data_IF_517900116394
#
_entry.id   IF_517900116394
#
_cell.length_a   1.000
_cell.length_b   1.000
_cell.length_c   1.000
_cell.angle_alpha   90.00
_cell.angle_beta   90.00
_cell.angle_gamma   90.00
#
_symmetry.space_group_name_H-M   'P 1'
#
loop_
_entity.id
_entity.type
_entity.pdbx_description
1 polymer ?
#
# COMPACT_ATOMS: atom_id res chain seq x y z
N UNK A 1 23.06 0.72 23.98
CA UNK A 1 22.55 0.10 23.13
C UNK A 1 21.37 -0.54 23.09
N UNK A 2 19.95 0.69 22.59
CA UNK A 2 18.45 -0.27 22.78
C UNK A 2 18.41 -1.25 22.06
N UNK A 3 17.51 -2.01 22.87
CA UNK A 3 16.91 -3.45 21.52
C UNK A 3 16.64 -2.73 20.73
N UNK A 4 17.17 -3.20 19.17
CA UNK A 4 16.59 -2.98 17.96
C UNK A 4 15.01 -3.31 18.01
N UNK A 5 13.90 -2.94 17.87
CA UNK A 5 12.26 -3.02 17.90
C UNK A 5 12.38 -4.02 16.67
N UNK A 6 13.19 -5.64 16.67
CA UNK A 6 13.39 -6.48 16.10
C UNK A 6 12.54 -7.55 16.46
N UNK A 7 11.66 -7.81 17.93
CA UNK A 7 10.94 -8.87 18.31
C UNK A 7 9.47 -9.43 17.69
N UNK A 8 8.95 -8.51 16.52
CA UNK A 8 7.41 -9.05 16.23
C UNK A 8 7.09 -8.98 14.78
N UNK A 9 8.66 -8.88 14.18
CA UNK A 9 8.56 -9.17 12.58
C UNK A 9 8.69 -10.60 12.41
N UNK A 10 8.08 -10.74 11.24
CA UNK A 10 8.20 -12.38 10.91
C UNK A 10 8.72 -12.21 9.26
N UNK A 11 9.54 -13.71 9.41
CA UNK A 11 10.23 -13.63 7.93
C UNK A 11 8.58 -14.24 7.01
N UNK A 12 8.74 -13.31 5.81
CA UNK A 12 7.50 -13.60 4.86
C UNK A 12 7.88 -13.76 3.30
N UNK A 13 7.49 -13.94 2.65
CA UNK A 13 7.83 -14.66 1.20
C UNK A 13 8.46 -12.98 0.67
N UNK A 14 7.86 -12.04 0.98
CA UNK A 14 9.09 -11.15 0.15
C UNK A 14 10.34 -10.47 0.56
N UNK A 15 10.32 -11.32 1.63
CA UNK A 15 11.65 -10.84 2.62
C UNK A 15 12.90 -11.05 1.58
N UNK A 16 14.54 -10.68 1.58
CA UNK A 16 13.96 -9.06 2.49
C UNK A 16 14.06 -8.24 2.23
N UNK A 17 13.38 -7.28 3.16
CA UNK A 17 12.71 -6.18 2.90
C UNK A 17 13.80 -5.02 2.10
N UNK A 18 13.17 -4.75 0.86
CA UNK A 18 14.35 -3.17 0.43
C UNK A 18 13.67 -2.28 0.13
N UNK A 19 12.71 -1.68 0.84
CA UNK A 19 12.17 -0.32 1.08
C UNK A 19 13.17 0.27 2.04
N UNK A 20 13.22 1.76 1.96
CA UNK A 20 14.44 2.67 2.45
C UNK A 20 13.47 3.33 3.77
N UNK A 21 12.31 3.01 3.56
CA UNK A 21 11.20 3.21 5.19
C UNK A 21 10.31 1.71 5.46
N UNK A 22 10.37 2.04 6.43
CA UNK A 22 9.39 0.54 7.03
C UNK A 22 8.49 1.28 8.31
N UNK A 23 7.46 1.23 7.95
CA UNK A 23 6.33 2.10 8.82
C UNK A 23 6.05 0.90 10.23
N UNK A 24 4.83 1.73 11.29
CA UNK A 24 4.73 0.98 12.50
C UNK A 24 3.95 0.03 12.74
N UNK A 25 3.62 -0.66 11.52
CA UNK A 25 2.87 -2.33 11.40
C UNK A 25 3.65 -3.35 11.21
N UNK A 26 3.69 -3.96 12.09
CA UNK A 26 4.68 -5.27 12.15
C UNK A 26 4.95 -6.29 11.10
N UNK A 27 5.45 -6.95 10.53
CA UNK A 27 5.96 -7.26 8.94
C UNK A 27 5.17 -8.80 9.06
N UNK A 28 4.34 -9.12 8.45
CA UNK A 28 4.41 -10.47 8.28
C UNK A 28 3.48 -11.07 9.20
N UNK A 29 3.07 -10.39 10.13
CA UNK A 29 2.44 -10.80 11.51
C UNK A 29 1.14 -11.72 11.25
N UNK A 30 0.03 -10.95 10.66
CA UNK A 30 -1.31 -11.11 9.96
C UNK A 30 -1.62 -12.27 8.12
N UNK A 31 -0.65 -12.20 7.93
CA UNK A 31 -0.49 -13.16 6.45
C UNK A 31 1.54 -13.50 6.14
N UNK A 32 1.74 -14.59 5.64
CA UNK A 32 2.69 -15.06 5.30
C UNK A 32 3.23 -13.81 3.72
N UNK A 33 2.45 -13.52 3.17
CA UNK A 33 2.55 -13.16 1.75
C UNK A 33 2.23 -10.99 1.55
N UNK A 34 1.73 -10.84 2.71
CA UNK A 34 0.92 -9.26 2.69
C UNK A 34 2.40 -8.75 3.92
N UNK A 35 2.93 -8.13 4.07
CA UNK A 35 4.39 -7.21 5.00
C UNK A 35 3.76 -6.82 5.51
N UNK A 36 2.67 -5.20 5.72
CA UNK A 36 2.17 -4.88 6.11
C UNK A 36 0.25 -5.30 6.11
N UNK A 37 -0.11 -5.89 6.96
CA UNK A 37 -1.50 -6.09 6.15
C UNK A 37 -2.46 -5.51 6.64
N UNK A 38 -2.59 -4.41 7.36
CA UNK A 38 -3.61 -3.73 7.66
C UNK A 38 -3.66 -2.07 7.22
N UNK A 39 -2.26 -1.97 7.01
CA UNK A 39 -2.00 -0.90 5.60
C UNK A 39 -2.26 -1.34 4.17
N UNK A 40 -1.86 -2.65 3.99
CA UNK A 40 -2.39 -2.95 2.26
C UNK A 40 -3.62 -2.83 2.09
N UNK A 41 -4.69 -3.31 2.99
CA UNK A 41 -6.17 -3.65 3.01
C UNK A 41 -6.43 -2.43 3.04
N UNK A 42 -6.28 -1.32 3.91
CA UNK A 42 -6.82 0.15 3.80
C UNK A 42 -6.52 0.62 2.98
N UNK A 43 -5.30 0.45 1.99
CA UNK A 43 -4.70 0.79 0.67
C UNK A 43 -5.39 0.88 -0.66
N UNK A 44 -5.98 -0.85 -0.28
CA UNK A 44 -7.16 -0.98 -1.12
C UNK A 44 -8.70 -0.32 -1.42
N UNK A 45 -9.03 0.17 0.00
CA UNK A 45 -10.22 0.99 -0.38
C UNK A 45 -9.93 2.21 -0.82
N UNK A 46 -8.97 2.96 -1.02
CA UNK A 46 -8.30 4.08 -1.48
C UNK A 46 -8.50 3.83 -2.59
N UNK A 47 -8.12 2.57 -3.47
CA UNK A 47 -8.36 2.13 -4.96
C UNK A 47 -9.85 2.31 -4.96
N UNK A 48 -10.71 1.24 -4.55
CA UNK A 48 -11.67 0.85 -4.38
C UNK A 48 -13.07 2.32 -4.45
N UNK A 49 -12.54 3.47 -3.95
CA UNK A 49 -13.23 4.72 -3.92
C UNK A 49 -12.64 5.52 -4.79
N UNK A 50 -11.36 5.77 -5.15
CA UNK A 50 -11.27 6.27 -6.68
C UNK A 50 -12.04 5.72 -8.02
N UNK A 51 -12.22 4.69 -7.69
CA UNK A 51 -12.94 3.71 -9.21
C UNK A 51 -14.53 3.86 -8.68
N UNK A 52 -15.23 3.95 -7.80
CA UNK A 52 -16.28 3.87 -7.21
C UNK A 52 -16.50 5.84 -7.68
N UNK A 53 -16.01 6.34 -7.24
CA UNK A 53 -15.57 7.91 -7.80
C UNK A 53 -15.62 8.35 -8.82
N UNK A 54 -14.94 7.62 -10.00
CA UNK A 54 -14.87 7.87 -11.57
C UNK A 54 -16.89 7.08 -11.72
N UNK A 55 -16.39 6.22 -11.52
CA UNK A 55 -17.73 5.45 -11.94
C UNK A 55 -19.22 6.47 -11.81
N UNK A 56 -19.02 6.76 -10.48
CA UNK A 56 -20.24 7.85 -9.79
C UNK A 56 -20.08 9.19 -10.46
N UNK A 57 -18.86 9.77 -11.16
CA UNK A 57 -18.60 10.75 -11.53
C UNK A 57 -19.82 11.77 -12.54
N UNK A 58 -20.92 12.15 -12.38
CA UNK A 58 -21.89 13.07 -13.17
C UNK A 58 -21.61 13.93 -14.50
N UNK A 59 -19.89 14.39 -14.11
CA UNK A 59 -19.45 15.18 -15.19
C UNK A 59 -18.74 14.61 -16.29
N UNK A 60 -18.73 15.43 -17.07
CA UNK A 60 -17.92 14.61 -18.99
C UNK A 60 -16.68 15.37 -18.81
N UNK A 61 -16.03 16.67 -17.95
CA UNK A 61 -14.81 17.07 -18.06
C UNK A 61 -14.05 15.88 -17.97
N UNK A 62 -13.27 15.75 -18.44
CA UNK A 62 -11.95 14.91 -18.77
C UNK A 62 -11.27 14.91 -16.93
N UNK A 63 -10.61 16.34 -16.57
CA UNK A 63 -9.83 16.62 -15.95
C UNK A 63 -10.38 16.25 -14.23
N UNK A 64 -11.75 15.61 -13.87
CA UNK A 64 -12.25 14.66 -12.39
C UNK A 64 -12.12 13.44 -13.15
N UNK A 65 -12.33 13.22 -13.93
CA UNK A 65 -11.96 11.50 -14.24
C UNK A 65 -10.18 11.22 -14.16
N UNK A 66 -9.94 12.10 -14.43
CA UNK A 66 -8.08 12.24 -14.87
C UNK A 66 -8.06 12.25 -12.82
N UNK A 67 -8.50 12.79 -12.45
CA UNK A 67 -8.35 12.92 -10.78
C UNK A 67 -8.68 11.92 -9.64
N UNK A 68 -10.30 11.30 -10.56
CA UNK A 68 -10.22 9.71 -10.04
C UNK A 68 -9.33 8.58 -9.88
N UNK A 69 -8.90 8.56 -11.55
CA UNK A 69 -7.95 7.61 -11.71
C UNK A 69 -6.60 7.95 -10.94
N UNK A 70 -5.90 9.03 -10.82
CA UNK A 70 -4.80 9.54 -10.18
C UNK A 70 -4.90 8.97 -8.96
N UNK A 71 -6.40 9.05 -8.17
CA UNK A 71 -6.39 8.59 -6.46
C UNK A 71 -6.40 7.08 -6.55
N UNK A 72 -6.40 6.14 -7.50
CA UNK A 72 -6.38 5.03 -7.73
C UNK A 72 -5.61 4.45 -7.86
N UNK A 73 -4.55 5.48 -8.76
CA UNK A 73 -2.95 4.53 -8.80
C UNK A 73 -2.13 4.75 -7.83
N UNK A 74 -2.49 5.75 -7.08
CA UNK A 74 -1.74 6.36 -5.62
C UNK A 74 -1.95 5.14 -4.72
N UNK A 75 -3.80 4.57 -4.75
CA UNK A 75 -4.03 3.53 -3.93
C UNK A 75 -3.20 2.29 -4.36
N UNK A 76 -3.06 1.96 -5.18
CA UNK A 76 -2.43 0.94 -6.08
C UNK A 76 -0.81 0.78 -5.49
N UNK A 77 -0.41 2.13 -5.74
CA UNK A 77 1.26 2.54 -5.24
C UNK A 77 0.97 1.89 -4.16
N UNK A 78 0.29 2.24 -2.84
CA UNK A 78 0.31 2.33 -1.48
C UNK A 78 -0.01 0.69 -1.49
N UNK A 79 -0.79 -0.17 -1.97
CA UNK A 79 -1.09 -1.32 -2.17
C UNK A 79 0.32 -2.51 -1.94
N UNK A 80 0.69 -2.02 -3.31
CA UNK A 80 1.97 -2.66 -3.81
C UNK A 80 3.04 -2.67 -2.50
N UNK A 81 3.25 -1.03 -2.12
CA UNK A 81 4.39 -0.74 -1.24
C UNK A 81 4.26 -1.56 0.51
N UNK A 82 3.16 -1.94 0.65
CA UNK A 82 3.00 -1.88 1.90
C UNK A 82 2.63 -3.63 1.78
N UNK A 83 2.43 -4.00 0.43
CA UNK A 83 2.47 -5.59 0.22
C UNK A 83 3.57 -6.58 0.52
N UNK A 84 4.43 -5.29 0.05
CA UNK A 84 5.66 -6.08 -0.53
C UNK A 84 6.96 -5.81 0.28
N UNK A 85 7.03 -4.55 0.95
CA UNK A 85 8.15 -3.70 1.87
C UNK A 85 9.28 -3.24 0.20
N UNK A 86 8.93 -3.16 -1.11
CA UNK A 86 9.98 -3.75 -2.10
C UNK A 86 10.00 -2.05 -2.66
N UNK A 87 11.50 -1.29 -2.53
CA UNK A 87 12.03 -0.05 -2.94
C UNK A 87 11.33 0.52 -4.34
N UNK A 88 11.04 -1.03 -5.49
CA UNK A 88 10.28 -0.68 -6.58
C UNK A 88 9.07 0.20 -5.93
N UNK A 89 8.35 -0.52 -5.32
CA UNK A 89 6.94 -0.14 -5.51
C UNK A 89 6.86 1.23 -4.35
N UNK A 90 7.88 1.03 -3.61
CA UNK A 90 7.91 2.52 -2.96
C UNK A 90 7.78 3.98 -3.88
N UNK A 91 8.12 3.73 -5.12
CA UNK A 91 8.49 4.75 -5.79
C UNK A 91 7.56 5.04 -7.00
N UNK A 92 6.14 3.91 -7.01
CA UNK A 92 4.74 3.85 -8.23
C UNK A 92 4.20 4.67 -6.98
#
# INVERSE_FOLDING_TARGET
MAPSTASFDRVGYWSPNTASVDWCENNYVVSYYIAEFWNTISSLFIVALGELGLYLCPTKEKRFKVAFRTISVVGIGSTLFHGTLRHKMQLL
#
